data_IF_410464372162
#
_entry.id   IF_410464372162
#
_cell.length_a   1.000
_cell.length_b   1.000
_cell.length_c   1.000
_cell.angle_alpha   90.00
_cell.angle_beta   90.00
_cell.angle_gamma   90.00
#
_symmetry.space_group_name_H-M   'P 1'
#
loop_
_entity.id
_entity.type
_entity.pdbx_description
1 polymer ?
#
# COMPACT_ATOMS: atom_id res chain seq x y z
N UNK A 1 17.57 5.13 15.55
CA UNK A 1 16.19 5.70 16.26
C UNK A 1 15.42 5.94 15.20
N UNK A 2 14.89 4.32 14.10
CA UNK A 2 14.42 4.67 13.09
C UNK A 2 12.79 4.80 14.19
N UNK A 3 12.23 5.58 12.84
CA UNK A 3 10.97 6.22 13.37
C UNK A 3 9.81 5.36 13.15
N UNK A 4 9.11 5.14 13.86
CA UNK A 4 8.10 4.78 14.41
C UNK A 4 7.07 4.35 13.10
N UNK A 5 6.85 3.56 12.32
CA UNK A 5 6.98 3.42 11.15
C UNK A 5 4.77 3.67 11.15
N UNK A 6 4.20 4.87 11.30
CA UNK A 6 2.81 5.16 11.59
C UNK A 6 1.83 4.54 10.54
N UNK A 7 1.57 3.68 10.28
CA UNK A 7 0.54 2.71 9.58
C UNK A 7 -0.40 4.43 9.38
N UNK A 8 -0.35 3.92 8.22
CA UNK A 8 -1.63 5.65 7.60
C UNK A 8 -2.78 4.78 7.11
N UNK A 9 -3.93 5.24 7.12
CA UNK A 9 -4.88 5.00 6.12
C UNK A 9 -4.88 5.07 4.84
N UNK A 10 -5.47 4.41 4.23
CA UNK A 10 -5.54 4.54 2.61
C UNK A 10 -6.22 5.09 2.10
N UNK A 11 -6.50 6.48 1.54
CA UNK A 11 -7.60 7.22 0.97
C UNK A 11 -7.07 7.15 -0.48
N UNK A 12 -8.22 6.85 -0.96
CA UNK A 12 -7.60 6.78 -2.53
C UNK A 12 -8.17 8.04 -3.44
N UNK A 13 -8.91 9.01 -3.12
CA UNK A 13 -9.88 9.99 -3.35
C UNK A 13 -8.17 11.29 -3.13
N UNK A 14 -7.99 11.36 -1.99
CA UNK A 14 -7.02 12.33 -0.93
C UNK A 14 -5.51 11.45 -1.86
N UNK A 15 -5.31 10.95 -2.40
CA UNK A 15 -4.05 10.05 -2.79
C UNK A 15 -2.91 11.25 -3.38
N UNK A 16 -3.65 12.22 -4.12
CA UNK A 16 -2.62 13.15 -4.50
C UNK A 16 -2.26 14.24 -3.34
N UNK A 17 -2.79 14.11 -2.12
CA UNK A 17 -2.41 15.21 -1.32
C UNK A 17 -1.71 14.71 0.01
N UNK A 18 -2.47 13.53 0.41
CA UNK A 18 -1.81 12.74 1.61
C UNK A 18 -0.98 11.12 1.41
N UNK A 19 -0.96 11.04 -0.34
CA UNK A 19 0.16 9.79 -0.84
C UNK A 19 -0.38 8.51 0.11
N UNK A 20 -0.18 7.33 -0.69
CA UNK A 20 0.80 6.98 -1.40
C UNK A 20 0.53 7.79 -2.62
N UNK A 21 2.09 7.83 -3.35
CA UNK A 21 2.20 8.71 -4.38
C UNK A 21 2.42 7.72 -5.54
N UNK A 22 2.30 7.67 -6.67
CA UNK A 22 2.44 6.78 -7.73
C UNK A 22 4.06 6.34 -7.89
N UNK A 23 4.18 4.77 -7.92
CA UNK A 23 5.45 4.26 -7.82
C UNK A 23 6.09 4.12 -6.83
N UNK A 24 5.50 4.68 -5.55
CA UNK A 24 5.93 4.06 -4.53
C UNK A 24 6.42 2.93 -3.95
N UNK A 25 7.31 2.57 -3.17
CA UNK A 25 7.06 1.21 -2.78
C UNK A 25 6.44 1.00 -0.75
N UNK A 26 5.50 0.80 -1.29
CA UNK A 26 4.87 0.80 0.13
C UNK A 26 4.42 -0.58 0.61
N UNK A 27 4.33 -0.80 1.83
CA UNK A 27 3.78 -1.78 2.51
C UNK A 27 1.99 -1.72 2.62
N UNK A 28 1.28 -2.06 2.39
CA UNK A 28 -0.35 -3.05 2.33
C UNK A 28 -0.72 -3.25 3.57
N UNK A 29 -1.71 -3.14 4.04
CA UNK A 29 -1.92 -3.79 5.42
C UNK A 29 -3.58 -4.12 5.52
N UNK A 30 -3.74 -4.60 4.92
CA UNK A 30 -5.41 -5.40 4.36
C UNK A 30 -6.20 -6.21 6.24
N UNK A 31 -6.98 -4.83 7.36
CA UNK A 31 -7.32 -5.50 7.84
C UNK A 31 -9.15 -6.29 7.53
N UNK A 32 -9.13 -7.49 7.95
CA UNK A 32 -10.60 -7.60 7.45
C UNK A 32 -11.68 -6.91 8.24
N UNK A 33 -12.61 -6.57 7.90
CA UNK A 33 -14.10 -6.45 8.55
C UNK A 33 -14.78 -7.21 9.09
N UNK A 34 -14.17 -8.55 8.67
CA UNK A 34 -15.33 -9.42 9.31
C UNK A 34 -14.55 -11.05 9.79
N UNK A 35 -14.65 -11.43 10.35
CA UNK A 35 -13.80 -12.54 11.67
C UNK A 35 -13.68 -13.72 9.84
N UNK A 36 -14.74 -13.72 9.19
CA UNK A 36 -14.89 -14.39 8.06
C UNK A 36 -13.06 -14.55 7.03
N UNK A 37 -12.14 -13.58 7.21
CA UNK A 37 -11.44 -13.48 6.52
C UNK A 37 -10.33 -13.10 7.63
N UNK A 38 -8.91 -13.34 6.93
CA UNK A 38 -7.35 -12.97 7.70
C UNK A 38 -6.92 -11.71 7.49
N UNK A 39 -6.39 -11.40 8.20
CA UNK A 39 -4.93 -10.09 7.78
C UNK A 39 -4.37 -10.37 6.47
N UNK A 40 -3.96 -9.37 6.07
CA UNK A 40 -2.83 -9.69 4.92
C UNK A 40 -2.43 -8.53 5.13
N UNK A 41 -1.05 -8.98 4.27
CA UNK A 41 -0.47 -7.60 4.23
C UNK A 41 0.56 -8.30 2.60
N UNK A 42 0.77 -7.02 1.76
CA UNK A 42 1.24 -7.40 0.56
C UNK A 42 2.37 -5.87 0.42
N UNK A 43 3.26 -6.17 -0.29
CA UNK A 43 4.37 -5.26 -0.45
C UNK A 43 4.36 -5.01 -2.16
N UNK A 44 4.28 -3.52 -2.53
CA UNK A 44 4.46 -2.96 -3.89
C UNK A 44 4.37 -1.82 -3.88
N UNK A 45 3.70 -1.66 -5.60
CA UNK A 45 3.73 0.01 -5.60
C UNK A 45 2.50 0.09 -6.20
N UNK A 46 1.73 1.51 -5.95
CA UNK A 46 0.16 1.69 -6.24
C UNK A 46 0.78 2.35 -7.76
N UNK A 47 -0.37 1.97 -8.97
CA UNK A 47 -0.18 2.97 -9.79
C UNK A 47 -1.62 3.44 -10.33
N UNK A 48 -1.96 4.70 -10.55
CA UNK A 48 -2.89 4.89 -11.11
C UNK A 48 -3.18 4.54 -12.56
N UNK A 49 -4.16 3.96 -13.00
CA UNK A 49 -3.96 3.52 -14.38
C UNK A 49 -5.66 3.92 -14.89
N UNK A 50 -5.77 4.50 -15.95
CA UNK A 50 -7.36 5.14 -16.38
C UNK A 50 -7.92 5.24 -15.48
N UNK A 51 -7.57 6.26 -14.03
CA UNK A 51 -8.19 7.05 -13.06
C UNK A 51 -8.61 5.92 -11.90
N UNK A 52 -8.07 4.76 -12.05
CA UNK A 52 -8.15 3.20 -11.26
C UNK A 52 -6.98 3.57 -10.40
N UNK A 53 -6.57 3.55 -8.78
CA UNK A 53 -5.56 2.82 -8.45
C UNK A 53 -5.81 1.68 -8.70
N UNK A 54 -4.40 1.22 -8.64
CA UNK A 54 -3.85 -0.49 -8.70
C UNK A 54 -2.60 -0.76 -7.77
N UNK A 55 -2.79 -1.95 -7.38
CA UNK A 55 -1.11 -2.40 -6.58
C UNK A 55 -0.58 -3.90 -7.08
N UNK A 56 0.50 -3.64 -7.20
CA UNK A 56 1.36 -4.64 -8.55
C UNK A 56 2.00 -5.00 -7.20
N UNK A 57 2.17 -6.08 -6.78
CA UNK A 57 3.43 -6.36 -5.57
C UNK A 57 2.77 -8.02 -4.92
N UNK A 58 3.74 -8.23 -5.03
CA UNK A 58 4.02 -10.31 -4.62
C UNK A 58 3.60 -11.07 -5.95
N UNK A 59 3.75 -10.37 -7.03
CA UNK A 59 3.73 -11.52 -7.96
C UNK A 59 2.32 -11.44 -8.67
N UNK A 60 1.14 -10.87 -8.29
CA UNK A 60 -0.25 -10.17 -8.04
C UNK A 60 -0.34 -9.22 -8.42
N UNK A 61 -1.77 -8.43 -9.03
CA UNK A 61 -2.03 -7.13 -9.41
C UNK A 61 -3.49 -7.38 -8.60
N UNK A 62 -3.33 -6.29 -7.56
CA UNK A 62 -4.63 -6.29 -7.28
C UNK A 62 -5.76 -4.95 -6.95
N UNK A 63 -6.56 -4.73 -7.10
CA UNK A 63 -7.23 -3.27 -6.80
C UNK A 63 -7.80 -2.86 -5.70
N UNK A 64 -6.94 -2.06 -5.01
CA UNK A 64 -7.64 -1.36 -3.29
C UNK A 64 -8.65 -0.95 -3.48
N UNK A 65 -9.44 -0.40 -4.60
CA UNK A 65 -11.19 -0.02 -4.36
C UNK A 65 -11.77 -1.11 -4.09
N UNK A 66 -11.38 -2.22 -4.66
CA UNK A 66 -12.60 -3.67 -4.62
C UNK A 66 -12.13 -3.96 -3.52
N UNK A 67 -10.92 -4.22 -2.69
CA UNK A 67 -10.04 -4.26 -1.05
C UNK A 67 -10.74 -3.74 -0.11
N UNK A 68 -11.02 -2.40 -0.30
CA UNK A 68 -11.51 -1.22 0.62
C UNK A 68 -13.29 -1.56 1.05
N UNK A 69 -13.47 -2.47 0.17
CA UNK A 69 -15.16 -3.06 0.63
C UNK A 69 -15.37 -3.93 1.74
N UNK A 70 -13.93 -4.77 1.73
CA UNK A 70 -13.97 -5.92 2.65
C UNK A 70 -12.81 -6.20 3.67
N UNK A 71 -12.05 -5.19 3.29
CA UNK A 71 -10.84 -4.59 4.66
C UNK A 71 -10.87 -3.32 4.94
N UNK A 72 -10.13 -3.01 6.05
CA UNK A 72 -9.89 -1.84 6.20
C UNK A 72 -8.44 -1.65 5.90
N UNK A 73 -8.05 -0.25 4.64
CA UNK A 73 -6.74 -0.43 4.09
C UNK A 73 -6.30 0.37 5.30
N UNK A 74 -4.48 -0.23 5.29
CA UNK A 74 -3.72 1.02 5.94
C UNK A 74 -2.20 0.73 5.14
N UNK A 75 -1.56 1.19 5.21
CA UNK A 75 -0.20 1.85 4.28
C UNK A 75 0.72 2.17 5.28
N UNK A 76 2.22 1.76 4.85
CA UNK A 76 3.25 2.33 5.30
C UNK A 76 4.54 2.60 4.14
N UNK A 77 4.90 3.69 4.23
CA UNK A 77 5.95 3.65 3.01
C UNK A 77 6.97 3.03 3.08
N UNK A 78 7.81 2.14 2.30
CA UNK A 78 8.68 1.46 2.41
C UNK A 78 9.99 2.09 1.87
N UNK A 79 10.90 2.79 2.48
CA UNK A 79 11.99 3.03 2.02
C UNK A 79 12.97 2.13 1.13
N UNK A 80 13.12 2.90 0.31
CA UNK A 80 13.79 1.96 -1.05
C UNK A 80 14.97 1.85 -0.68
N UNK A 81 15.56 1.12 0.19
CA UNK A 81 17.40 1.31 0.20
C UNK A 81 18.16 1.75 -0.95
N UNK A 82 18.49 2.73 -0.99
CA UNK A 82 19.39 3.19 -2.16
C UNK A 82 21.04 2.47 -1.67
N UNK A 83 21.20 1.92 -1.32
CA UNK A 83 22.06 1.11 -0.33
C UNK A 83 22.56 -0.10 -1.63
N UNK A 84 22.71 0.14 -2.57
CA UNK A 84 23.79 0.04 -4.11
C UNK A 84 24.68 1.06 -3.66
N UNK A 85 25.91 1.46 -2.25
CA UNK A 85 26.92 1.83 -2.18
C UNK A 85 27.78 0.41 -2.02
N UNK A 86 27.79 -0.36 -2.47
CA UNK A 86 29.27 -1.60 -2.42
C UNK A 86 30.82 -0.87 -2.89
N UNK A 87 31.64 -1.08 -1.90
CA UNK A 87 32.83 -0.06 -2.19
C UNK A 87 33.94 -1.26 -3.28
#
# INVERSE_FOLDING_TARGET
MGTTERWKPLDLRRRGELGPYDGELIVLHMVPKTSARSERYVVGRLEVVAGRTWMSGGGNTLSPAEMRKRYDLRWVRLPEDDTRSYP
#
